data_IF_342705159431
#
_entry.id   IF_342705159431
#
_cell.length_a   1.000
_cell.length_b   1.000
_cell.length_c   1.000
_cell.angle_alpha   90.00
_cell.angle_beta   90.00
_cell.angle_gamma   90.00
#
_symmetry.space_group_name_H-M   'P 1'
#
loop_
_entity.id
_entity.type
_entity.pdbx_description
1 polymer ?
#
# COMPACT_ATOMS: atom_id res chain seq x y z
N UNK A 1 1.19 11.97 20.17
CA UNK A 1 0.34 11.23 19.90
C UNK A 1 -1.16 11.43 19.93
N UNK A 2 -1.78 10.76 18.68
CA UNK A 2 -2.96 11.34 18.36
C UNK A 2 -4.03 11.21 19.10
N UNK A 3 -4.94 12.41 19.34
CA UNK A 3 -5.84 11.92 20.44
C UNK A 3 -7.26 11.34 19.59
N UNK A 4 -8.27 11.23 20.45
CA UNK A 4 -9.75 10.95 19.75
C UNK A 4 -10.59 11.99 19.26
N UNK A 5 -10.07 13.46 19.00
CA UNK A 5 -10.23 14.42 18.87
C UNK A 5 -9.91 14.77 17.39
N UNK A 6 -8.82 13.69 16.76
CA UNK A 6 -7.50 14.46 16.25
C UNK A 6 -8.47 13.17 14.93
N UNK A 7 -8.40 11.49 15.81
CA UNK A 7 -8.92 11.15 15.16
C UNK A 7 -10.36 10.75 14.59
N UNK A 8 -11.33 11.71 14.56
CA UNK A 8 -12.78 11.90 14.31
C UNK A 8 -12.40 12.10 12.49
N UNK A 9 -11.35 13.08 11.97
CA UNK A 9 -11.04 13.21 11.06
C UNK A 9 -10.93 11.59 10.18
N UNK A 10 -10.10 10.74 10.13
CA UNK A 10 -9.76 9.39 10.06
C UNK A 10 -11.22 8.39 9.96
N UNK A 11 -12.38 9.02 10.36
CA UNK A 11 -13.32 7.68 10.41
C UNK A 11 -14.34 8.23 8.91
N UNK A 12 -14.18 9.02 7.89
CA UNK A 12 -14.35 10.08 6.93
C UNK A 12 -13.72 8.93 5.59
N UNK A 13 -14.42 8.07 5.15
CA UNK A 13 -13.97 7.82 3.93
C UNK A 13 -13.39 8.84 2.47
N UNK A 14 -12.96 8.22 2.14
CA UNK A 14 -12.67 9.03 0.93
C UNK A 14 -12.46 8.32 -0.17
N UNK A 15 -13.21 8.95 -1.94
CA UNK A 15 -12.87 7.92 -2.94
C UNK A 15 -11.60 7.62 -3.36
N UNK A 16 -10.46 8.56 -3.69
CA UNK A 16 -9.40 8.70 -3.59
C UNK A 16 -8.75 8.33 -1.91
N UNK A 17 -8.94 7.68 -1.07
CA UNK A 17 -8.42 7.63 -0.17
C UNK A 17 -8.00 6.14 0.49
N UNK A 18 -7.27 5.90 1.07
CA UNK A 18 -7.49 4.24 2.17
C UNK A 18 -7.36 4.09 3.02
N UNK A 19 -8.06 3.24 3.03
CA UNK A 19 -9.30 2.58 4.41
C UNK A 19 -8.29 1.35 5.07
N UNK A 20 -7.92 1.36 6.22
CA UNK A 20 -7.44 0.40 6.97
C UNK A 20 -8.26 -0.16 8.27
N UNK A 21 -8.25 -1.22 7.88
CA UNK A 21 -9.38 -2.08 8.69
C UNK A 21 -8.25 -2.87 10.12
N UNK A 22 -9.05 -2.26 11.30
CA UNK A 22 -8.31 -3.30 12.73
C UNK A 22 -8.11 -2.53 14.04
N UNK A 23 -7.91 -2.53 14.91
CA UNK A 23 -7.87 -1.62 16.14
C UNK A 23 -6.56 -0.40 16.31
N UNK A 24 -7.48 0.58 16.42
CA UNK A 24 -6.63 1.64 16.60
C UNK A 24 -6.25 2.21 17.70
N UNK A 25 -5.18 2.77 18.03
CA UNK A 25 -4.79 3.36 19.42
C UNK A 25 -4.10 4.59 19.27
N UNK A 26 -4.27 5.66 20.33
CA UNK A 26 -3.77 6.96 20.88
C UNK A 26 -2.85 7.32 21.64
N UNK A 27 -2.81 8.09 21.84
CA UNK A 27 -2.04 8.51 23.77
C UNK A 27 -2.52 7.71 24.39
N UNK A 28 -1.68 7.29 25.19
CA UNK A 28 -2.00 6.47 26.70
C UNK A 28 -2.60 5.15 26.46
N UNK A 29 -2.99 4.41 25.52
CA UNK A 29 -2.88 3.16 24.85
C UNK A 29 -4.57 3.26 24.81
N UNK A 30 -5.34 4.46 24.75
CA UNK A 30 -6.55 4.71 24.61
C UNK A 30 -6.77 3.92 22.69
N UNK A 31 -8.01 3.28 22.73
CA UNK A 31 -8.53 2.88 21.91
C UNK A 31 -9.28 4.19 20.86
N UNK A 32 -9.09 4.07 19.50
CA UNK A 32 -9.72 5.27 18.98
C UNK A 32 -10.49 5.04 18.24
N UNK A 33 -10.56 3.46 17.79
CA UNK A 33 -11.57 3.01 16.91
C UNK A 33 -13.50 3.38 16.77
N UNK A 34 -13.58 3.11 17.96
CA UNK A 34 -14.63 3.61 18.73
C UNK A 34 -16.29 2.15 18.30
N UNK A 35 -15.56 1.45 17.88
CA UNK A 35 -16.10 0.24 17.57
C UNK A 35 -16.43 0.13 15.98
N UNK A 36 -16.04 0.91 15.38
CA UNK A 36 -15.75 1.17 13.66
C UNK A 36 -14.85 0.06 13.25
N UNK A 37 -13.81 -0.16 14.00
CA UNK A 37 -12.73 -1.07 13.45
C UNK A 37 -11.91 -0.33 11.79
N UNK A 38 -12.31 1.02 11.95
CA UNK A 38 -11.88 1.62 10.60
C UNK A 38 -11.07 3.24 10.76
N UNK A 39 -9.57 3.43 9.80
CA UNK A 39 -8.87 4.39 9.70
C UNK A 39 -8.83 4.67 8.41
N UNK A 40 -9.24 5.78 8.06
CA UNK A 40 -9.27 5.94 6.49
C UNK A 40 -8.13 7.39 6.40
N UNK A 41 -7.55 7.78 5.08
CA UNK A 41 -6.42 8.48 5.01
C UNK A 41 -7.71 8.69 3.91
N UNK A 42 -7.35 10.48 3.96
CA UNK A 42 -7.85 10.78 2.49
C UNK A 42 -7.04 10.90 1.47
N UNK A 43 -7.13 11.39 0.09
CA UNK A 43 -6.03 10.92 -0.83
C UNK A 43 -5.24 11.94 -0.61
N UNK A 44 -5.25 13.05 0.05
CA UNK A 44 -4.51 14.10 0.10
C UNK A 44 -3.63 13.60 1.40
N UNK A 45 -3.62 12.62 2.56
CA UNK A 45 -3.08 11.52 3.22
C UNK A 45 -1.84 10.99 2.95
N UNK A 46 -3.23 10.07 1.68
CA UNK A 46 -2.02 9.25 1.28
C UNK A 46 -1.08 9.62 0.23
N UNK A 47 -1.03 10.67 -0.46
CA UNK A 47 -0.45 11.78 -1.53
C UNK A 47 1.35 11.82 -0.45
N UNK A 48 0.99 12.22 0.82
CA UNK A 48 2.26 12.29 1.14
C UNK A 48 3.31 11.28 1.49
N UNK A 49 2.55 10.18 1.47
CA UNK A 49 3.11 9.23 1.44
C UNK A 49 2.79 8.27 3.02
N UNK A 50 3.20 7.09 2.90
CA UNK A 50 2.60 6.13 4.41
C UNK A 50 3.89 5.42 4.47
N UNK A 51 4.42 5.84 6.38
CA UNK A 51 5.25 5.05 6.29
C UNK A 51 4.64 3.90 7.72
N UNK A 52 4.97 2.75 7.38
CA UNK A 52 4.61 1.28 8.41
C UNK A 52 6.11 0.81 8.77
N UNK A 53 5.68 0.86 10.05
CA UNK A 53 6.82 0.36 10.86
C UNK A 53 6.27 -0.57 11.76
N UNK A 54 6.97 -1.92 12.38
CA UNK A 54 7.06 -2.92 13.37
C UNK A 54 7.79 -3.98 12.93
N UNK A 55 8.00 -5.16 14.19
CA UNK A 55 8.90 -5.95 14.07
C UNK A 55 8.95 -7.27 12.88
N UNK A 56 9.48 -8.22 12.65
CA UNK A 56 9.08 -9.59 11.95
C UNK A 56 7.66 -9.90 12.66
N UNK A 57 7.27 -10.31 11.61
CA UNK A 57 5.81 -11.30 12.06
C UNK A 57 4.73 -10.27 12.43
N UNK A 58 4.82 -8.93 12.30
CA UNK A 58 3.92 -8.11 13.31
C UNK A 58 2.79 -7.62 12.08
N UNK A 59 2.53 -8.57 11.26
CA UNK A 59 1.16 -8.49 9.79
C UNK A 59 1.50 -7.17 9.18
N UNK A 60 2.15 -6.46 9.04
CA UNK A 60 2.14 -5.38 8.04
C UNK A 60 1.95 -5.46 6.94
N UNK A 61 2.61 -7.02 6.13
CA UNK A 61 2.14 -6.92 4.64
C UNK A 61 0.14 -7.89 4.67
N UNK A 62 0.08 -8.36 5.55
CA UNK A 62 -1.29 -8.17 5.75
C UNK A 62 -2.13 -7.15 5.99
N UNK A 63 -2.06 -6.49 6.84
CA UNK A 63 -2.58 -5.60 7.63
C UNK A 63 -2.46 -3.92 6.75
N UNK A 64 -1.45 -4.06 6.22
CA UNK A 64 -1.54 -2.24 5.61
C UNK A 64 -1.29 -2.98 3.78
N UNK A 65 -0.15 -3.54 3.79
CA UNK A 65 0.54 -3.37 1.82
C UNK A 65 -0.37 -3.70 1.28
N UNK A 66 -0.85 -5.42 1.43
CA UNK A 66 -2.23 -5.86 0.48
C UNK A 66 -3.13 -5.10 0.13
N UNK A 67 -4.42 -4.63 1.88
CA UNK A 67 -5.49 -3.70 1.39
C UNK A 67 -4.92 -2.54 1.12
N UNK A 68 -3.66 -2.04 0.75
CA UNK A 68 -2.97 -0.94 0.37
C UNK A 68 -3.17 -0.61 -0.93
N UNK A 69 -2.49 -1.98 -1.70
CA UNK A 69 -2.21 -2.60 -3.31
C UNK A 69 -3.87 -2.78 -3.72
N UNK A 70 -4.54 -3.80 -2.94
CA UNK A 70 -5.84 -3.68 -3.85
C UNK A 70 -6.62 -2.73 -3.58
N UNK A 71 -7.22 -1.67 -2.80
CA UNK A 71 -7.47 -0.49 -2.81
C UNK A 71 -7.31 0.40 -3.96
N UNK A 72 -5.63 0.25 -4.13
CA UNK A 72 -4.95 0.95 -5.17
C UNK A 72 -5.57 1.05 -6.74
N UNK A 73 -6.10 -0.92 -6.76
CA UNK A 73 -5.72 -1.14 -8.07
C UNK A 73 -7.27 -1.21 -8.19
N UNK A 74 -8.26 -1.52 -7.20
CA UNK A 74 -9.33 -0.97 -7.31
C UNK A 74 -10.05 0.14 -7.47
N UNK A 75 -9.04 1.46 -7.51
CA UNK A 75 -9.69 2.59 -7.75
C UNK A 75 -8.96 2.57 -9.13
N UNK A 76 -8.49 1.67 -9.89
CA UNK A 76 -7.86 1.49 -11.12
C UNK A 76 -6.81 2.51 -11.10
N UNK A 77 -5.81 2.88 -10.10
CA UNK A 77 -4.37 3.20 -10.45
C UNK A 77 -3.33 2.39 -11.16
N UNK A 78 -2.34 2.95 -11.50
CA UNK A 78 -1.24 2.59 -11.69
C UNK A 78 -0.07 2.26 -10.31
N UNK A 79 0.76 1.07 -10.55
CA UNK A 79 1.24 0.70 -9.36
C UNK A 79 2.33 0.32 -9.89
N UNK A 80 3.52 1.02 -9.00
CA UNK A 80 5.45 0.31 -8.95
C UNK A 80 5.64 -0.32 -7.44
N UNK A 81 5.43 -1.74 -7.34
CA UNK A 81 6.17 -2.34 -6.13
C UNK A 81 7.27 -3.41 -6.46
N UNK A 82 7.55 -2.99 -5.33
CA UNK A 82 9.30 -3.30 -5.23
C UNK A 82 9.08 -4.72 -4.27
N UNK A 83 8.98 -5.92 -4.60
CA UNK A 83 9.11 -7.12 -4.10
C UNK A 83 10.49 -8.25 -4.24
N UNK A 84 11.76 -7.61 -2.95
CA UNK A 84 12.68 -7.62 -3.34
C UNK A 84 13.02 -9.40 -2.96
N UNK A 85 11.51 -10.46 -2.46
CA UNK A 85 11.39 -11.81 -2.05
C UNK A 85 10.87 -12.21 -2.65
N UNK A 86 9.90 -11.60 -3.57
CA UNK A 86 8.80 -12.51 -3.89
C UNK A 86 7.84 -13.23 -3.03
N UNK A 87 7.99 -12.09 -2.08
CA UNK A 87 6.41 -12.58 -1.33
C UNK A 87 5.30 -12.50 -1.32
N UNK A 88 5.36 -10.73 -2.23
CA UNK A 88 3.57 -10.75 -2.46
C UNK A 88 3.50 -10.76 -3.49
N UNK A 89 4.04 -10.98 -4.81
CA UNK A 89 3.89 -11.49 -6.01
C UNK A 89 2.62 -12.17 -6.64
N UNK A 90 2.62 -12.85 -5.81
CA UNK A 90 1.29 -14.06 -5.81
C UNK A 90 -0.03 -13.23 -5.64
N UNK A 91 -0.06 -12.39 -4.27
CA UNK A 91 -0.81 -11.68 -4.10
C UNK A 91 -1.47 -10.93 -4.81
N UNK A 92 -0.04 -9.97 -5.46
CA UNK A 92 -0.54 -8.82 -7.05
C UNK A 92 -1.22 -9.14 -7.86
N UNK A 93 -0.79 -10.50 -8.63
CA UNK A 93 -1.33 -10.99 -9.77
C UNK A 93 -2.85 -11.54 -9.42
N UNK A 94 -3.35 -12.17 -8.45
CA UNK A 94 -4.40 -12.35 -7.96
C UNK A 94 -5.56 -11.40 -8.10
N UNK A 95 -5.21 -10.03 -7.12
CA UNK A 95 -5.51 -8.75 -7.32
C UNK A 95 -5.76 -8.27 -8.71
N UNK A 96 -4.61 -8.13 -9.88
CA UNK A 96 -4.47 -7.59 -11.20
C UNK A 96 -5.45 -8.73 -12.14
N UNK A 97 -5.79 -9.84 -11.74
CA UNK A 97 -6.73 -10.38 -12.48
C UNK A 97 -8.55 -10.26 -12.19
N UNK A 98 -8.56 -9.65 -10.90
CA UNK A 98 -10.12 -8.79 -10.99
C UNK A 98 -10.35 -7.75 -11.34
N UNK A 99 -9.12 -7.01 -10.81
CA UNK A 99 -9.07 -5.56 -11.63
C UNK A 99 -8.97 -4.92 -12.97
N UNK A 100 -8.73 -6.55 -13.65
CA UNK A 100 -7.91 -6.34 -15.22
C UNK A 100 -6.62 -5.35 -15.16
N UNK A 101 -5.76 -5.32 -14.43
CA UNK A 101 -4.32 -4.59 -14.49
C UNK A 101 -3.41 -5.82 -15.57
N UNK A 102 -2.86 -4.97 -15.97
CA UNK A 102 -1.59 -5.71 -16.92
C UNK A 102 -0.06 -5.35 -15.94
N UNK A 103 0.37 -6.96 -15.28
CA UNK A 103 1.45 -6.51 -14.79
C UNK A 103 2.61 -6.66 -15.59
N UNK A 104 4.01 -6.30 -15.12
CA UNK A 104 5.09 -6.03 -15.78
C UNK A 104 5.80 -6.73 -14.98
N UNK A 105 6.67 -7.61 -14.44
CA UNK A 105 7.49 -8.68 -13.94
C UNK A 105 8.80 -7.72 -14.16
N UNK A 106 9.75 -6.78 -13.84
CA UNK A 106 10.97 -6.80 -14.00
C UNK A 106 11.71 -7.46 -12.96
N UNK A 107 12.43 -8.47 -13.22
CA UNK A 107 13.51 -9.43 -13.15
C UNK A 107 14.33 -9.31 -13.52
N UNK A 108 15.51 -8.86 -12.70
CA UNK A 108 17.05 -8.97 -13.27
C UNK A 108 18.06 -10.11 -13.48
N UNK A 109 17.53 -10.94 -12.70
CA UNK A 109 18.02 -12.27 -12.45
C UNK A 109 16.85 -13.57 -13.90
N UNK A 110 16.07 -13.13 -14.51
CA UNK A 110 15.56 -13.66 -15.20
C UNK A 110 15.79 -13.66 -16.42
N UNK A 111 15.97 -14.77 -17.17
CA UNK A 111 16.16 -14.28 -19.16
C UNK A 111 15.02 -14.29 -19.52
N UNK A 112 13.84 -14.65 -18.94
CA UNK A 112 12.41 -14.03 -19.73
C UNK A 112 11.71 -13.12 -19.29
N UNK A 113 11.82 -12.00 -19.96
CA UNK A 113 11.17 -10.99 -19.34
C UNK A 113 11.37 -9.29 -20.20
N UNK A 114 10.81 -8.44 -19.67
CA UNK A 114 11.13 -7.36 -20.79
C UNK A 114 12.62 -6.68 -19.46
N UNK A 115 13.63 -6.44 -20.60
CA UNK A 115 14.76 -5.69 -20.15
C UNK A 115 15.34 -4.52 -20.47
N UNK A 116 15.49 -3.71 -19.46
CA UNK A 116 15.59 -1.89 -19.65
C UNK A 116 17.03 -2.21 -19.25
N UNK A 117 17.64 -1.12 -20.21
CA UNK A 117 18.64 -1.15 -19.98
C UNK A 117 18.86 0.89 -19.53
N UNK A 118 19.14 0.86 -18.71
CA UNK A 118 18.90 2.65 -17.96
C UNK A 118 19.77 3.39 -18.42
N UNK A 119 20.92 2.89 -18.83
CA UNK A 119 21.76 3.91 -19.60
C UNK A 119 21.43 3.81 -21.69
N UNK A 120 20.42 3.20 -21.84
CA UNK A 120 20.03 3.29 -23.06
C UNK A 120 19.96 4.92 -23.60
N UNK A 121 20.61 5.12 -24.49
CA UNK A 121 20.81 6.70 -25.15
C UNK A 121 21.21 7.51 -24.41
N UNK A 122 22.38 7.30 -23.79
CA UNK A 122 22.71 7.95 -22.58
C UNK A 122 24.18 7.89 -23.20
N UNK A 123 24.17 8.98 -24.36
CA UNK A 123 26.15 9.36 -24.59
C UNK A 123 26.70 10.15 -23.42
N UNK A 124 27.91 9.21 -23.37
CA UNK A 124 29.01 10.19 -22.42
C UNK A 124 29.55 11.40 -22.93
N UNK A 125 29.32 12.88 -22.93
CA UNK A 125 29.68 13.69 -22.63
C UNK A 125 30.76 13.99 -22.28
#
# INVERSE_FOLDING_TARGET
FCTLREYRRFRRQDAEGLTLLGAFWGEQKRRLDVGTGRFSLSGEDVARGILTLGGPGSGKTQGIILPAIADRMLSGHSLVVADPQGEITAHILKYAAVTRHLVVVHDPTSAAGPRYNLAEGIDNV
#
